data_IF_419256263021
#
_entry.id   IF_419256263021
#
_cell.length_a   1.000
_cell.length_b   1.000
_cell.length_c   1.000
_cell.angle_alpha   90.00
_cell.angle_beta   90.00
_cell.angle_gamma   90.00
#
_symmetry.space_group_name_H-M   'P 1'
#
loop_
_entity.id
_entity.type
_entity.pdbx_description
1 polymer ?
#
# COMPACT_ATOMS: atom_id res chain seq x y z
N UNK A 1 -10.91 12.78 -22.95
CA UNK A 1 -10.69 12.09 -21.72
C UNK A 1 -9.30 10.80 -21.98
N UNK A 2 -8.30 11.11 -20.66
CA UNK A 2 -6.64 10.43 -21.16
C UNK A 2 -7.73 8.71 -20.04
N UNK A 3 -6.86 8.11 -21.35
CA UNK A 3 -7.55 6.27 -21.03
C UNK A 3 -6.84 6.06 -19.72
N UNK A 4 -7.40 5.41 -18.69
CA UNK A 4 -7.21 4.57 -17.40
C UNK A 4 -7.04 3.46 -17.65
N UNK A 5 -6.10 2.95 -17.14
CA UNK A 5 -5.69 0.90 -16.89
C UNK A 5 -5.42 0.57 -15.36
N UNK A 6 -6.04 0.18 -15.09
CA UNK A 6 -5.46 -0.61 -13.74
C UNK A 6 -5.02 -2.58 -13.97
N UNK A 7 -3.80 -2.39 -13.68
CA UNK A 7 -3.62 -3.79 -14.45
C UNK A 7 -2.29 -4.42 -12.76
N UNK A 8 -2.53 -6.04 -12.66
CA UNK A 8 -1.08 -6.44 -11.98
C UNK A 8 0.29 -5.33 -12.00
N UNK A 9 1.31 -5.45 -11.23
CA UNK A 9 2.54 -5.30 -11.25
C UNK A 9 3.08 -6.24 -11.96
N UNK A 10 3.83 -5.76 -12.46
CA UNK A 10 5.35 -7.08 -13.07
C UNK A 10 6.55 -6.87 -12.51
N UNK A 11 7.04 -7.87 -12.51
CA UNK A 11 8.24 -8.21 -12.14
C UNK A 11 9.25 -6.59 -12.65
N UNK A 12 9.26 -5.85 -14.06
CA UNK A 12 9.76 -5.18 -14.21
C UNK A 12 9.66 -3.89 -13.87
N UNK A 13 8.06 -3.94 -13.00
CA UNK A 13 7.70 -2.66 -12.66
C UNK A 13 8.20 -2.14 -11.77
N UNK A 14 9.75 -3.25 -10.92
CA UNK A 14 10.02 -2.94 -9.87
C UNK A 14 10.82 -1.35 -9.71
N UNK A 15 11.56 -1.21 -10.37
CA UNK A 15 12.03 0.58 -10.79
C UNK A 15 11.01 1.26 -10.50
N UNK A 16 9.84 1.22 -10.82
CA UNK A 16 8.74 1.93 -11.35
C UNK A 16 8.19 2.40 -9.80
N UNK A 17 8.20 1.36 -9.29
CA UNK A 17 7.53 0.82 -7.87
C UNK A 17 8.30 2.03 -7.12
N UNK A 18 9.63 1.67 -6.96
CA UNK A 18 10.48 2.53 -6.16
C UNK A 18 10.95 3.70 -6.00
N UNK A 19 10.51 3.91 -7.51
CA UNK A 19 10.68 5.44 -7.87
C UNK A 19 9.22 6.75 -7.12
N UNK A 20 8.43 5.69 -7.52
CA UNK A 20 7.24 6.22 -7.23
C UNK A 20 6.69 6.24 -5.38
N UNK A 21 7.69 4.79 -4.71
CA UNK A 21 7.74 5.04 -3.14
C UNK A 21 8.75 6.19 -2.80
N UNK A 22 9.90 6.94 -3.47
CA UNK A 22 10.39 7.43 -3.17
C UNK A 22 9.56 8.83 -3.36
N UNK A 23 9.01 9.18 -4.39
CA UNK A 23 7.94 9.89 -4.84
C UNK A 23 6.89 10.75 -3.38
N UNK A 24 6.67 9.16 -3.15
CA UNK A 24 5.29 9.32 -1.64
C UNK A 24 6.07 9.36 -0.16
N UNK A 25 7.51 9.23 0.10
CA UNK A 25 8.30 9.89 1.13
C UNK A 25 8.51 11.73 0.89
N UNK A 26 8.48 11.72 -0.27
CA UNK A 26 9.26 13.21 -0.43
C UNK A 26 7.62 13.87 0.12
N UNK A 27 6.74 13.69 -0.23
CA UNK A 27 5.23 13.88 -0.69
C UNK A 27 4.53 13.66 1.04
N UNK A 28 5.55 12.77 1.76
CA UNK A 28 5.00 12.39 3.11
C UNK A 28 5.92 13.46 3.89
N UNK A 29 6.60 14.18 3.24
CA UNK A 29 7.68 15.26 4.06
C UNK A 29 9.04 14.19 5.00
N UNK A 30 9.34 12.67 4.24
CA UNK A 30 10.19 12.25 5.26
C UNK A 30 11.10 12.36 3.91
N UNK A 31 12.69 12.35 4.67
CA UNK A 31 13.98 12.71 3.99
C UNK A 31 13.83 11.11 3.27
N UNK A 32 14.51 11.08 2.11
CA UNK A 32 14.53 10.06 0.99
C UNK A 32 15.41 8.58 1.50
N UNK A 33 15.98 9.34 2.73
CA UNK A 33 17.20 8.16 3.35
C UNK A 33 16.34 7.50 4.36
N UNK A 34 14.98 7.58 4.50
CA UNK A 34 14.26 6.71 5.22
C UNK A 34 13.80 5.77 3.92
N UNK A 35 13.78 5.81 2.98
CA UNK A 35 13.29 4.50 2.16
C UNK A 35 14.87 3.60 1.65
N UNK A 36 15.02 2.77 2.36
CA UNK A 36 16.17 1.76 2.61
C UNK A 36 15.86 0.69 1.79
N UNK A 37 14.64 0.58 1.27
CA UNK A 37 13.93 -0.48 0.09
C UNK A 37 14.77 -0.44 -1.44
N UNK A 38 15.45 -1.63 -2.13
CA UNK A 38 16.10 -1.40 -3.29
C UNK A 38 15.02 -2.23 -4.51
N UNK A 39 15.13 -1.91 -5.73
CA UNK A 39 14.20 -2.72 -6.68
C UNK A 39 14.36 -4.42 -6.10
N UNK A 40 15.41 -4.77 -6.01
CA UNK A 40 15.24 -6.31 -5.52
C UNK A 40 15.06 -6.79 -4.60
N UNK A 41 14.43 -6.04 -3.01
CA UNK A 41 13.67 -6.22 -2.44
C UNK A 41 12.23 -6.36 -3.07
N UNK A 42 11.51 -5.26 -3.58
CA UNK A 42 10.35 -5.50 -4.49
C UNK A 42 10.48 -6.76 -5.45
N UNK A 43 11.52 -6.98 -6.02
CA UNK A 43 11.57 -8.73 -7.03
C UNK A 43 11.22 -9.43 -6.06
N UNK A 44 11.93 -9.62 -4.87
CA UNK A 44 11.86 -10.94 -4.10
C UNK A 44 10.38 -11.12 -3.43
N UNK A 45 9.95 -9.98 -2.52
CA UNK A 45 8.51 -9.59 -2.01
C UNK A 45 7.40 -9.84 -2.83
N UNK A 46 7.25 -9.10 -3.97
CA UNK A 46 5.99 -9.04 -4.68
C UNK A 46 5.94 -9.85 -6.06
N UNK A 47 7.11 -10.55 -6.04
CA UNK A 47 7.08 -11.18 -7.71
C UNK A 47 7.86 -12.66 -7.19
N UNK A 48 8.75 -12.74 -5.95
CA UNK A 48 9.30 -14.18 -5.46
C UNK A 48 7.82 -15.19 -5.31
N UNK A 49 8.58 -16.38 -5.26
CA UNK A 49 7.77 -17.20 -4.72
C UNK A 49 7.02 -17.36 -3.71
N UNK A 50 7.35 -16.70 -2.23
CA UNK A 50 7.33 -16.23 -1.39
C UNK A 50 6.83 -15.10 -1.20
N UNK A 51 5.33 -14.51 -1.74
CA UNK A 51 5.01 -13.19 -1.88
C UNK A 51 5.15 -13.01 -0.58
N UNK A 52 5.26 -11.55 -0.37
CA UNK A 52 4.24 -10.67 1.09
C UNK A 52 3.86 -9.72 0.92
N UNK A 53 3.43 -8.97 -0.73
CA UNK A 53 2.91 -8.05 -0.37
C UNK A 53 2.17 -8.32 -2.14
N UNK A 54 1.22 -7.52 -2.83
CA UNK A 54 0.98 -7.34 -4.26
C UNK A 54 1.13 -5.80 -4.33
N UNK A 55 0.68 -5.72 -6.06
CA UNK A 55 1.15 -4.01 -6.13
C UNK A 55 0.05 -4.16 -7.39
N UNK A 56 -0.44 -3.21 -7.79
CA UNK A 56 -1.55 -2.57 -8.78
C UNK A 56 -0.75 -1.56 -9.31
N UNK A 57 -0.61 -1.38 -10.73
CA UNK A 57 -0.23 -0.43 -11.53
C UNK A 57 -1.24 0.47 -11.75
N UNK A 58 -1.10 2.17 -11.74
CA UNK A 58 -2.31 2.53 -12.35
C UNK A 58 -1.73 3.35 -13.54
N UNK A 59 -2.64 3.05 -14.67
CA UNK A 59 -1.27 3.87 -16.30
C UNK A 59 -2.60 4.64 -16.33
N UNK A 60 -2.04 6.01 -17.17
CA UNK A 60 -2.50 6.72 -17.87
C UNK A 60 -2.26 6.95 -19.35
N UNK A 61 -2.69 6.78 -20.20
CA UNK A 61 -1.81 6.92 -21.65
C UNK A 61 -1.23 6.07 -21.82
N UNK A 62 -1.03 4.87 -21.09
CA UNK A 62 -0.04 3.74 -21.25
C UNK A 62 1.08 4.30 -20.65
N UNK A 63 1.01 5.45 -19.40
CA UNK A 63 2.29 5.69 -18.33
C UNK A 63 1.72 5.33 -17.39
N UNK A 64 2.98 4.66 -16.38
CA UNK A 64 2.87 4.08 -14.93
C UNK A 64 2.64 5.91 -14.36
N UNK A 65 1.30 5.77 -13.20
CA UNK A 65 0.77 6.83 -12.81
C UNK A 65 0.91 7.14 -11.36
N UNK A 66 0.36 5.77 -10.79
CA UNK A 66 -0.07 5.42 -9.61
C UNK A 66 0.26 4.19 -9.70
N UNK A 67 0.13 3.81 -8.47
CA UNK A 67 0.29 2.47 -7.68
C UNK A 67 -0.45 2.39 -6.38
N UNK A 68 -0.94 0.94 -6.10
CA UNK A 68 -1.75 0.49 -4.49
C UNK A 68 -0.60 -1.10 -4.35
N UNK A 69 -0.02 -0.74 -3.11
CA UNK A 69 0.69 -1.88 -2.49
C UNK A 69 -0.24 -2.14 -1.49
N UNK A 70 -0.97 -3.82 -1.33
CA UNK A 70 -1.36 -4.35 -0.34
C UNK A 70 -0.75 -6.02 -0.03
N UNK A 71 -1.76 -6.58 1.30
CA UNK A 71 -0.99 -7.51 1.85
C UNK A 71 -2.38 -7.65 2.70
N UNK A 72 -1.80 -9.44 2.81
CA UNK A 72 -3.42 -10.01 3.95
C UNK A 72 -3.15 -9.85 4.77
N UNK A 73 -3.66 -8.82 5.96
CA UNK A 73 -3.84 -8.72 7.40
C UNK A 73 -4.93 -10.12 7.88
N UNK A 74 -5.54 -10.38 9.10
CA UNK A 74 -6.02 -11.36 9.30
C UNK A 74 -7.20 -10.30 11.30
N UNK A 75 -8.18 -10.97 10.92
CA UNK A 75 -9.38 -10.30 12.17
C UNK A 75 -10.06 -11.39 12.52
N UNK A 76 -9.16 -11.78 13.91
CA UNK A 76 -10.17 -12.88 14.65
C UNK A 76 -11.75 -12.51 15.49
N UNK A 77 -11.92 -11.13 15.33
CA UNK A 77 -13.25 -11.04 15.77
C UNK A 77 -13.68 -11.28 14.32
N UNK A 78 -13.89 -11.06 13.13
CA UNK A 78 -14.48 -11.49 11.83
C UNK A 78 -14.52 -12.80 11.42
N UNK A 79 -12.83 -13.23 12.07
CA UNK A 79 -13.18 -14.95 11.71
C UNK A 79 -12.52 -14.87 10.24
N UNK A 80 -11.94 -14.12 9.55
CA UNK A 80 -11.56 -14.06 8.12
C UNK A 80 -10.35 -12.78 7.71
N UNK A 81 -9.52 -13.26 6.61
CA UNK A 81 -8.64 -11.88 6.10
C UNK A 81 -9.34 -11.14 5.60
N UNK A 82 -8.36 -10.21 6.00
CA UNK A 82 -9.12 -8.64 5.63
C UNK A 82 -7.69 -7.97 4.29
N UNK A 83 -7.55 -7.03 3.60
CA UNK A 83 -6.52 -6.55 2.85
C UNK A 83 -5.98 -5.28 3.99
N UNK A 84 -4.83 -5.19 3.87
CA UNK A 84 -4.24 -4.03 4.55
C UNK A 84 -3.36 -3.28 2.86
N UNK A 85 -3.76 -2.04 2.81
CA UNK A 85 -3.06 -1.02 1.84
C UNK A 85 -1.80 -0.20 2.62
N UNK A 86 -0.51 -0.87 2.03
CA UNK A 86 0.78 -0.44 2.90
C UNK A 86 0.87 0.95 2.19
N UNK A 87 1.12 0.95 1.20
CA UNK A 87 0.75 2.25 0.00
C UNK A 87 0.18 2.58 -1.28
N UNK A 88 -0.68 3.76 -1.25
CA UNK A 88 -1.08 3.96 -2.13
C UNK A 88 -1.12 5.65 -2.59
N UNK A 89 -0.53 5.81 -3.57
CA UNK A 89 -0.11 7.29 -4.37
C UNK A 89 -0.39 7.11 -6.06
N UNK A 90 -0.74 8.30 -6.30
CA UNK A 90 -0.49 8.94 -7.72
C UNK A 90 -0.15 10.07 -7.79
N UNK A 91 0.61 10.15 -8.82
CA UNK A 91 1.56 11.56 -9.10
C UNK A 91 0.64 12.64 -9.54
N UNK A 92 0.72 13.92 -9.35
CA UNK A 92 0.23 14.83 -9.25
C UNK A 92 -0.37 15.70 -10.50
N UNK A 93 0.49 15.16 -11.38
CA UNK A 93 -0.37 15.24 -12.92
C UNK A 93 -1.22 14.33 -13.23
N UNK A 94 -1.82 13.46 -12.12
CA UNK A 94 -2.59 12.07 -13.02
C UNK A 94 -3.95 12.06 -11.81
N UNK A 95 -3.55 13.14 -10.78
CA UNK A 95 -4.88 13.60 -10.21
C UNK A 95 -6.08 14.07 -10.95
N UNK A 96 -7.00 13.71 -10.08
CA UNK A 96 -8.09 14.59 -10.41
C UNK A 96 -9.19 13.95 -11.53
N UNK A 97 -8.31 12.90 -12.70
CA UNK A 97 -9.38 11.98 -13.62
C UNK A 97 -9.40 11.10 -12.72
N UNK A 98 -9.30 10.54 -11.54
CA UNK A 98 -10.56 9.05 -10.77
C UNK A 98 -9.35 7.96 -11.10
N UNK A 99 -7.93 8.02 -10.98
CA UNK A 99 -7.21 7.28 -11.30
C UNK A 99 -7.07 6.18 -9.86
N UNK A 100 -6.75 7.17 -8.58
CA UNK A 100 -7.09 7.05 -7.18
C UNK A 100 -7.99 6.05 -6.81
N UNK A 101 -9.64 6.53 -7.28
CA UNK A 101 -10.55 5.77 -6.69
C UNK A 101 -10.63 4.28 -7.60
N UNK A 102 -10.29 4.69 -9.00
CA UNK A 102 -9.86 2.88 -9.53
C UNK A 102 -9.00 2.28 -9.05
N UNK A 103 -7.66 2.56 -8.66
CA UNK A 103 -7.23 1.73 -7.84
C UNK A 103 -7.40 1.32 -6.55
N UNK A 104 -8.09 1.66 -5.81
CA UNK A 104 -8.96 1.25 -4.72
C UNK A 104 -10.32 0.51 -4.74
N UNK A 105 -10.79 0.61 -5.73
CA UNK A 105 -12.20 0.14 -6.33
C UNK A 105 -11.42 -1.02 -6.50
N UNK A 106 -10.37 -1.05 -7.50
CA UNK A 106 -9.41 -2.79 -7.98
C UNK A 106 -9.42 -3.32 -6.36
N UNK A 107 -8.56 -3.17 -5.69
CA UNK A 107 -8.44 -3.42 -4.14
C UNK A 107 -9.31 -4.18 -3.90
N UNK A 108 -10.20 -3.37 -3.65
CA UNK A 108 -12.17 -3.78 -2.89
C UNK A 108 -12.67 -4.52 -3.91
N UNK A 109 -12.44 -4.93 -5.53
CA UNK A 109 -13.34 -5.92 -6.19
C UNK A 109 -11.98 -7.65 -5.38
N UNK A 110 -10.68 -7.13 -5.28
CA UNK A 110 -10.06 -8.46 -4.71
C UNK A 110 -10.19 -9.12 -3.62
N UNK A 111 -10.51 -8.37 -2.94
CA UNK A 111 -11.07 -8.06 -1.32
C UNK A 111 -12.25 -9.25 -1.19
N UNK A 112 -13.73 -8.78 -2.06
CA UNK A 112 -14.64 -9.40 -2.20
C UNK A 112 -14.10 -11.05 -2.74
N UNK A 113 -13.57 -10.81 -4.06
CA UNK A 113 -13.00 -11.85 -4.58
C UNK A 113 -12.36 -13.25 -3.80
N UNK A 114 -11.70 -12.85 -2.56
CA UNK A 114 -11.34 -13.61 -1.42
C UNK A 114 -11.89 -13.78 -0.50
N UNK A 115 -13.15 -13.34 -0.39
CA UNK A 115 -13.83 -13.40 1.03
C UNK A 115 -13.64 -12.61 2.29
N UNK A 116 -12.97 -11.32 1.94
CA UNK A 116 -12.41 -10.12 2.54
C UNK A 116 -13.94 -9.37 3.31
N UNK A 117 -13.84 -9.02 4.40
CA UNK A 117 -14.74 -8.17 4.52
C UNK A 117 -13.94 -6.75 5.53
N UNK A 118 -12.60 -6.75 5.32
CA UNK A 118 -12.27 -5.21 5.36
C UNK A 118 -11.02 -5.09 4.80
N UNK A 119 -11.11 -3.36 4.56
CA UNK A 119 -9.93 -2.91 4.02
C UNK A 119 -9.43 -1.95 4.99
N UNK A 120 -7.72 -1.51 5.40
CA UNK A 120 -7.44 -0.95 6.58
C UNK A 120 -6.23 -0.13 5.57
N UNK A 121 -5.93 1.07 5.73
CA UNK A 121 -5.01 1.47 5.80
C UNK A 121 -4.38 2.60 6.94
N UNK A 122 -3.26 2.94 6.77
CA UNK A 122 -3.01 3.84 7.80
C UNK A 122 -2.69 5.01 6.77
N UNK A 123 -2.92 6.47 7.45
CA UNK A 123 -2.66 7.75 6.56
C UNK A 123 -1.90 8.92 7.79
N UNK A 124 -1.42 9.75 6.91
CA UNK A 124 -1.10 10.82 8.05
C UNK A 124 -1.93 11.70 8.37
N UNK A 125 -1.89 12.64 9.31
CA UNK A 125 -2.75 13.13 10.08
C UNK A 125 -3.63 14.77 8.46
N UNK A 126 -2.40 14.87 8.14
CA UNK A 126 -2.20 16.36 7.80
C UNK A 126 -2.88 15.95 6.52
N UNK A 127 -2.92 14.85 5.92
CA UNK A 127 -2.48 13.87 4.29
C UNK A 127 -4.27 14.61 3.68
N UNK A 128 -4.27 15.21 2.93
CA UNK A 128 -5.52 15.65 2.34
C UNK A 128 -6.60 14.33 1.90
N UNK A 129 -5.62 13.43 1.36
CA UNK A 129 -5.95 11.38 1.03
C UNK A 129 -7.15 11.10 1.75
N UNK A 130 -7.50 11.60 3.33
CA UNK A 130 -8.61 11.45 3.98
C UNK A 130 -9.67 11.61 3.77
N UNK A 131 -9.81 12.56 3.06
CA UNK A 131 -11.43 13.24 2.68
C UNK A 131 -11.67 12.38 1.41
N UNK A 132 -10.50 11.58 0.31
CA UNK A 132 -11.35 10.45 -0.47
C UNK A 132 -11.86 8.99 0.50
N UNK A 133 -11.01 8.66 1.29
CA UNK A 133 -11.08 7.84 1.93
C UNK A 133 -12.58 7.71 2.92
N UNK A 134 -12.76 8.77 3.36
CA UNK A 134 -14.26 9.21 4.20
C UNK A 134 -14.89 9.23 3.23
N UNK A 135 -15.05 9.59 2.12
CA UNK A 135 -15.77 10.14 0.83
C UNK A 135 -16.22 8.62 0.08
N UNK A 136 -15.17 7.53 0.49
CA UNK A 136 -15.36 6.56 -0.42
C UNK A 136 -16.02 5.18 0.78
N UNK A 137 -16.41 5.94 2.18
CA UNK A 137 -17.01 4.75 3.26
C UNK A 137 -15.98 4.48 4.32
N UNK A 138 -14.64 4.78 3.87
CA UNK A 138 -13.89 4.41 5.27
C UNK A 138 -13.70 5.21 6.45
N UNK A 139 -13.74 4.38 7.70
CA UNK A 139 -14.12 5.16 8.92
C UNK A 139 -12.83 5.40 9.75
N UNK A 140 -12.70 6.48 10.33
CA UNK A 140 -11.38 6.61 11.32
C UNK A 140 -11.59 5.88 12.20
N UNK A 141 -10.44 5.22 12.81
CA UNK A 141 -9.91 4.12 13.38
C UNK A 141 -9.26 4.19 14.74
N UNK A 142 -9.07 5.81 14.91
CA UNK A 142 -8.11 6.65 16.07
C UNK A 142 -8.11 6.52 17.53
N UNK A 143 -8.97 5.46 17.76
CA UNK A 143 -9.16 5.35 19.03
C UNK A 143 -8.26 3.63 19.14
N UNK A 144 -8.08 3.28 18.09
CA UNK A 144 -6.38 2.30 18.18
C UNK A 144 -5.10 3.07 18.11
N UNK A 145 -4.21 3.12 19.32
CA UNK A 145 -2.79 3.57 18.86
C UNK A 145 -2.10 2.62 18.31
N UNK A 146 -1.37 2.91 17.03
CA UNK A 146 -0.46 1.84 16.31
C UNK A 146 0.94 1.57 17.33
N UNK A 147 1.65 0.45 17.63
CA UNK A 147 3.07 0.35 18.05
C UNK A 147 3.83 -0.08 17.01
N UNK A 148 5.50 0.20 17.19
CA UNK A 148 6.17 -0.30 16.28
C UNK A 148 7.23 -1.20 16.78
N UNK A 149 7.84 -2.16 16.98
CA UNK A 149 8.99 -2.44 17.52
C UNK A 149 9.87 -2.79 16.36
N UNK A 150 11.23 -2.27 16.14
CA UNK A 150 12.19 -2.31 15.20
C UNK A 150 13.86 -2.41 15.30
N UNK A 151 14.29 -2.31 14.16
CA UNK A 151 15.51 -3.05 13.96
C UNK A 151 16.45 -3.75 15.05
N UNK A 152 17.41 -3.66 15.98
CA UNK A 152 17.78 -4.49 17.06
C UNK A 152 16.91 -4.55 18.29
N UNK A 153 15.85 -4.30 18.34
CA UNK A 153 15.07 -4.53 19.45
C UNK A 153 14.36 -5.34 19.44
N UNK A 154 13.90 -5.81 18.04
CA UNK A 154 13.32 -7.40 17.95
C UNK A 154 14.52 -8.25 18.16
N UNK A 155 15.57 -8.58 18.15
CA UNK A 155 16.38 -9.24 18.10
C UNK A 155 16.34 -9.18 19.53
N UNK A 156 16.55 -8.25 20.76
CA UNK A 156 16.27 -7.98 21.88
C UNK A 156 15.35 -9.11 22.49
N UNK A 157 14.17 -8.55 22.00
CA UNK A 157 13.10 -9.13 22.70
C UNK A 157 13.01 -10.78 22.43
N UNK A 158 13.62 -11.35 21.41
CA UNK A 158 13.45 -12.54 20.09
C UNK A 158 13.95 -13.26 21.86
N UNK A 159 15.46 -12.75 22.28
CA UNK A 159 16.13 -13.78 23.57
C UNK A 159 15.17 -14.22 24.38
N UNK A 160 13.97 -13.52 24.96
CA UNK A 160 13.27 -13.75 26.10
C UNK A 160 12.37 -15.12 25.60
N UNK A 161 12.39 -15.79 24.55
CA UNK A 161 11.37 -16.69 23.72
C UNK A 161 12.01 -17.94 24.26
N UNK A 162 13.04 -17.99 25.05
CA UNK A 162 13.99 -19.30 24.90
C UNK A 162 14.12 -19.63 26.74
N UNK A 163 13.99 -18.59 27.46
CA UNK A 163 13.85 -18.37 28.86
C UNK A 163 12.27 -19.04 29.49
#
# INVERSE_FOLDING_TARGET
LPAIRIRPAERSDAGEILAMVRELAIYEREPLSSVEASEEDFRRDCFGPDRRCQVLMGEVDGRAQGFIMFYWNYSTWVGRAGLHVEDFFVREAARGFGLGKRLLAAVAKIALAQNCRRLDLAVLEWNPARKLYEHLGFTNQSHWVPYRLAGDDIARLAKDADN
#
